data_IF_282819687538
#
_entry.id   IF_282819687538
#
_cell.length_a   1.000
_cell.length_b   1.000
_cell.length_c   1.000
_cell.angle_alpha   90.00
_cell.angle_beta   90.00
_cell.angle_gamma   90.00
#
_symmetry.space_group_name_H-M   'P 1'
#
loop_
_entity.id
_entity.type
_entity.pdbx_description
1 polymer ?
#
# COMPACT_ATOMS: atom_id res chain seq x y z
N UNK A 1 -20.99 -32.48 10.61
CA UNK A 1 -22.02 -31.86 10.64
C UNK A 1 -22.10 -30.38 11.43
N UNK A 2 -21.29 -29.75 11.74
CA UNK A 2 -20.68 -28.83 12.44
C UNK A 2 -20.03 -27.75 11.70
N UNK A 3 -19.48 -28.16 10.56
CA UNK A 3 -18.97 -27.09 9.69
C UNK A 3 -19.75 -26.67 8.75
N UNK A 4 -20.96 -27.59 8.00
CA UNK A 4 -22.04 -27.21 7.41
C UNK A 4 -22.72 -26.49 7.92
N UNK A 5 -22.99 -26.20 8.78
CA UNK A 5 -24.01 -25.87 9.88
C UNK A 5 -23.84 -24.23 10.61
N UNK A 6 -22.18 -24.53 10.54
CA UNK A 6 -21.82 -23.06 10.62
C UNK A 6 -21.52 -22.03 9.09
N UNK A 7 -21.37 -23.12 7.53
CA UNK A 7 -21.23 -22.49 6.79
C UNK A 7 -22.83 -21.61 6.47
N UNK A 8 -23.72 -23.07 6.49
CA UNK A 8 -25.25 -21.82 6.52
C UNK A 8 -26.00 -20.96 7.08
N UNK A 9 -25.00 -20.57 8.14
CA UNK A 9 -25.01 -19.64 9.27
C UNK A 9 -24.18 -18.44 8.68
N UNK A 10 -23.32 -18.25 8.36
CA UNK A 10 -22.15 -17.21 7.47
C UNK A 10 -23.24 -17.08 6.52
N UNK A 11 -23.16 -17.68 5.28
CA UNK A 11 -24.16 -17.19 4.63
C UNK A 11 -25.29 -16.47 4.59
N UNK A 12 -26.13 -16.89 5.62
CA UNK A 12 -27.48 -16.07 5.64
C UNK A 12 -27.00 -14.89 6.65
N UNK A 13 -26.13 -14.41 7.12
CA UNK A 13 -25.91 -13.50 7.56
C UNK A 13 -25.03 -12.30 6.13
N UNK A 14 -24.82 -13.07 5.35
CA UNK A 14 -24.35 -12.36 4.61
C UNK A 14 -25.24 -11.57 3.39
N UNK A 15 -26.18 -12.60 3.44
CA UNK A 15 -27.40 -12.33 2.40
C UNK A 15 -28.55 -11.23 3.30
N UNK A 16 -28.37 -11.22 4.41
CA UNK A 16 -28.90 -10.01 5.15
C UNK A 16 -28.40 -9.02 4.93
N UNK A 17 -27.55 -9.06 4.76
CA UNK A 17 -26.56 -7.50 5.11
C UNK A 17 -26.60 -7.25 3.83
N UNK A 18 -26.68 -7.93 2.80
CA UNK A 18 -26.50 -7.75 1.02
C UNK A 18 -27.67 -6.87 0.63
N UNK A 19 -28.93 -7.82 1.18
CA UNK A 19 -29.96 -6.99 1.44
C UNK A 19 -30.55 -6.04 1.69
N UNK A 20 -30.25 -5.05 3.02
CA UNK A 20 -29.87 -4.07 3.84
C UNK A 20 -29.80 -3.26 3.41
N UNK A 21 -28.04 -3.43 2.61
CA UNK A 21 -27.16 -2.53 1.34
C UNK A 21 -27.97 -2.24 0.33
N UNK A 22 -28.22 -3.48 -0.36
CA UNK A 22 -29.68 -3.06 -1.36
C UNK A 22 -30.53 -2.50 -1.05
N UNK A 23 -31.54 -2.78 -0.46
CA UNK A 23 -32.71 -1.60 0.49
C UNK A 23 -31.99 -0.22 0.41
N UNK A 24 -31.34 -0.13 1.43
CA UNK A 24 -30.67 1.59 1.56
C UNK A 24 -30.00 1.90 0.14
N UNK A 25 -29.99 1.34 -0.70
CA UNK A 25 -29.15 2.52 -2.34
C UNK A 25 -30.52 2.29 -2.87
N UNK A 26 -31.38 1.14 -2.67
CA UNK A 26 -33.02 1.56 -3.63
C UNK A 26 -33.81 2.56 -2.90
N UNK A 27 -33.48 2.91 -1.79
CA UNK A 27 -34.32 4.00 -1.26
C UNK A 27 -33.44 4.96 -1.72
N UNK A 28 -32.48 5.62 -1.86
CA UNK A 28 -31.58 6.39 -1.83
C UNK A 28 -32.16 6.77 -3.58
N UNK A 29 -31.74 5.94 -4.25
CA UNK A 29 -32.54 5.84 -5.92
C UNK A 29 -33.61 5.84 -6.34
N UNK A 30 -34.56 6.05 -4.88
CA UNK A 30 -35.95 6.70 -5.02
C UNK A 30 -36.10 7.93 -4.13
N UNK A 31 -34.97 8.38 -4.05
CA UNK A 31 -35.07 9.76 -3.00
C UNK A 31 -35.17 11.16 -4.04
N UNK A 32 -36.32 12.09 -3.46
CA UNK A 32 -36.41 13.33 -4.41
C UNK A 32 -35.28 14.22 -3.82
N UNK A 33 -34.78 14.15 -3.18
CA UNK A 33 -33.61 15.59 -2.70
C UNK A 33 -32.33 14.77 -3.02
N UNK A 34 -31.31 15.81 -3.45
CA UNK A 34 -30.06 15.31 -3.58
C UNK A 34 -29.96 15.60 -2.57
N UNK A 35 -29.64 15.99 -1.37
CA UNK A 35 -29.73 16.11 -0.13
C UNK A 35 -29.12 14.90 0.89
N UNK A 36 -30.63 14.45 0.31
CA UNK A 36 -30.76 12.78 1.28
C UNK A 36 -30.63 11.68 0.39
N UNK A 37 -30.07 11.53 -0.73
CA UNK A 37 -29.25 10.87 -1.26
C UNK A 37 -27.95 10.51 -1.07
N UNK A 38 -27.50 11.80 -0.96
CA UNK A 38 -26.07 12.28 -0.72
C UNK A 38 -25.58 11.72 0.85
N UNK A 39 -26.71 11.97 2.39
CA UNK A 39 -26.95 11.44 3.56
C UNK A 39 -26.82 9.43 2.94
N UNK A 40 -28.00 9.16 2.96
CA UNK A 40 -28.06 7.62 2.46
C UNK A 40 -26.90 6.96 1.96
N UNK A 41 -26.24 8.01 0.68
CA UNK A 41 -24.94 6.90 0.42
C UNK A 41 -23.71 7.28 0.98
N UNK A 42 -23.48 8.17 2.07
CA UNK A 42 -22.46 8.61 3.15
C UNK A 42 -22.64 7.23 4.12
N UNK A 43 -24.33 7.33 4.48
CA UNK A 43 -24.64 6.08 5.56
C UNK A 43 -24.07 4.69 5.53
N UNK A 44 -24.39 4.17 3.94
CA UNK A 44 -24.23 3.20 3.47
C UNK A 44 -22.65 2.71 3.13
N UNK A 45 -21.98 3.88 2.55
CA UNK A 45 -20.51 3.66 2.91
C UNK A 45 -19.62 3.78 4.27
N UNK A 46 -20.15 4.27 5.09
CA UNK A 46 -19.30 4.22 6.74
C UNK A 46 -19.82 2.80 6.74
N UNK A 47 -20.95 2.31 6.71
CA UNK A 47 -21.27 1.30 7.30
C UNK A 47 -20.66 -0.04 7.29
N UNK A 48 -20.49 -0.08 4.94
CA UNK A 48 -19.72 -1.26 4.68
C UNK A 48 -18.46 -0.70 5.16
N UNK A 49 -17.51 0.21 5.12
CA UNK A 49 -16.13 0.48 5.64
C UNK A 49 -16.37 0.02 7.25
N UNK A 50 -17.13 0.35 8.24
CA UNK A 50 -16.92 0.01 9.23
C UNK A 50 -16.23 -1.61 9.95
N UNK A 51 -15.57 -1.50 10.84
CA UNK A 51 -15.53 -2.66 11.33
C UNK A 51 -16.22 -4.03 11.36
N UNK A 52 -16.04 -4.95 11.44
CA UNK A 52 -16.68 -6.06 12.34
C UNK A 52 -16.77 -6.24 13.84
N UNK A 53 -17.85 -6.31 14.08
CA UNK A 53 -18.21 -6.09 15.83
C UNK A 53 -18.20 -7.56 16.13
N UNK A 54 -17.44 -7.45 17.74
CA UNK A 54 -17.56 -8.97 17.82
C UNK A 54 -18.40 -10.00 17.65
N UNK A 55 -18.95 -10.10 17.52
CA UNK A 55 -20.39 -11.37 17.60
C UNK A 55 -20.15 -11.62 15.77
N UNK A 56 -20.29 -10.72 14.92
CA UNK A 56 -20.07 -10.99 13.49
C UNK A 56 -18.93 -12.05 13.42
N UNK A 57 -17.69 -11.01 13.96
CA UNK A 57 -16.04 -12.42 13.87
C UNK A 57 -16.66 -13.33 14.49
N UNK A 58 -17.53 -13.65 15.66
CA UNK A 58 -17.45 -15.01 15.66
C UNK A 58 -17.91 -15.73 14.97
N UNK A 59 -19.06 -15.29 13.94
CA UNK A 59 -19.83 -16.06 12.67
C UNK A 59 -18.86 -15.98 11.52
N UNK A 60 -18.16 -15.00 11.17
CA UNK A 60 -17.25 -14.94 10.04
C UNK A 60 -15.90 -15.49 10.17
N UNK A 61 -15.72 -16.06 11.30
CA UNK A 61 -14.18 -15.95 11.89
C UNK A 61 -13.07 -14.40 11.47
N UNK A 62 -11.79 -14.88 12.65
CA UNK A 62 -10.50 -13.97 12.18
C UNK A 62 -10.01 -13.45 10.61
N UNK A 63 -10.58 -14.73 9.96
CA UNK A 63 -10.32 -13.84 8.68
C UNK A 63 -10.74 -12.48 8.00
N UNK A 64 -11.56 -11.89 8.08
CA UNK A 64 -11.59 -10.35 7.61
C UNK A 64 -12.10 -9.16 9.16
N UNK A 65 -11.93 -8.50 8.78
CA UNK A 65 -11.67 -6.99 9.69
C UNK A 65 -12.89 -6.27 9.42
N UNK A 66 -13.13 -6.22 8.61
CA UNK A 66 -14.57 -5.23 7.95
C UNK A 66 -15.45 -5.67 7.16
N UNK A 67 -16.74 -4.56 6.98
CA UNK A 67 -18.05 -5.44 6.84
C UNK A 67 -17.65 -5.80 4.87
N UNK A 68 -17.14 -4.98 4.20
CA UNK A 68 -16.33 -4.84 3.02
C UNK A 68 -16.19 -6.51 2.63
N UNK A 69 -15.78 -6.65 3.05
CA UNK A 69 -14.01 -7.98 3.27
C UNK A 69 -15.23 -9.27 2.79
N UNK A 70 -16.39 -8.92 3.98
CA UNK A 70 -17.55 -10.19 3.88
C UNK A 70 -18.37 -10.36 3.27
N UNK A 71 -18.51 -9.10 2.14
CA UNK A 71 -19.89 -8.26 1.50
C UNK A 71 -19.42 -8.72 -0.04
N UNK A 72 -18.20 -7.99 -0.29
CA UNK A 72 -17.83 -8.71 -1.89
C UNK A 72 -17.56 -10.05 -2.23
N UNK A 73 -16.93 -11.23 -1.70
CA UNK A 73 -17.28 -12.29 -1.82
C UNK A 73 -18.52 -12.58 -2.02
N UNK A 74 -19.61 -12.22 -1.25
CA UNK A 74 -20.98 -12.76 -1.72
C UNK A 74 -21.44 -12.19 -2.98
N UNK A 75 -20.85 -10.98 -3.09
CA UNK A 75 -21.25 -10.10 -4.76
C UNK A 75 -20.84 -10.81 -5.04
N UNK A 76 -19.63 -11.27 -5.27
CA UNK A 76 -19.12 -12.04 -6.73
C UNK A 76 -19.45 -13.46 -6.57
N UNK A 77 -20.36 -14.05 -5.74
CA UNK A 77 -20.79 -15.92 -5.88
C UNK A 77 -22.33 -15.17 -6.40
N UNK A 78 -22.99 -14.03 -6.39
CA UNK A 78 -24.53 -14.27 -7.03
C UNK A 78 -24.52 -13.26 -7.78
N UNK A 79 -24.39 -13.33 -9.27
CA UNK A 79 -24.92 -12.33 -10.06
C UNK A 79 -26.13 -11.43 -10.10
N UNK A 80 -26.96 -12.34 -9.34
CA UNK A 80 -28.23 -11.35 -9.22
C UNK A 80 -28.19 -10.60 -8.57
N UNK A 81 -27.71 -10.34 -7.44
CA UNK A 81 -27.35 -9.51 -6.13
C UNK A 81 -26.55 -8.50 -6.73
N UNK A 82 -25.47 -8.64 -7.50
CA UNK A 82 -24.29 -7.98 -7.98
C UNK A 82 -25.19 -7.29 -9.46
N UNK A 83 -25.99 -7.81 -10.07
CA UNK A 83 -26.23 -7.23 -11.14
C UNK A 83 -27.46 -5.82 -10.93
N UNK A 84 -27.91 -6.26 -9.65
CA UNK A 84 -28.67 -5.07 -8.88
C UNK A 84 -28.56 -4.15 -8.06
N UNK A 85 -27.02 -4.35 -7.65
CA UNK A 85 -26.34 -3.40 -6.96
C UNK A 85 -25.73 -2.74 -8.16
N UNK A 86 -25.16 -2.95 -9.37
CA UNK A 86 -25.09 -2.39 -10.38
C UNK A 86 -26.00 -1.26 -10.97
N UNK A 87 -27.33 -1.95 -11.07
CA UNK A 87 -28.31 -1.22 -11.96
C UNK A 87 -28.93 0.15 -10.69
N UNK A 88 -28.13 -0.43 -9.01
CA UNK A 88 -28.49 1.05 -7.83
C UNK A 88 -27.73 1.75 -8.16
N UNK A 89 -26.19 1.61 -8.29
CA UNK A 89 -24.80 2.07 -8.75
C UNK A 89 -25.19 3.25 -10.10
N UNK A 90 -26.24 2.97 -10.92
CA UNK A 90 -26.04 3.34 -11.90
C UNK A 90 -26.43 4.74 -12.11
N UNK A 91 -27.63 4.33 -11.24
CA UNK A 91 -28.80 5.54 -10.60
C UNK A 91 -28.07 6.70 -9.81
N UNK A 92 -27.21 5.88 -8.95
CA UNK A 92 -26.64 6.94 -8.02
C UNK A 92 -25.30 7.62 -8.62
N UNK A 93 -24.84 7.55 -10.02
CA UNK A 93 -23.75 7.99 -10.70
C UNK A 93 -23.63 9.59 -10.22
N UNK A 94 -23.19 10.25 -9.63
CA UNK A 94 -23.09 11.72 -9.54
C UNK A 94 -22.79 11.84 -7.92
N UNK A 95 -23.55 11.15 -7.35
CA UNK A 95 -23.64 11.09 -6.11
C UNK A 95 -21.99 11.01 -4.95
N UNK A 96 -21.66 11.27 -4.00
CA UNK A 96 -21.03 11.31 -3.04
C UNK A 96 -21.11 10.02 -2.84
N UNK A 97 -19.45 8.71 -2.62
CA UNK A 97 -19.67 7.74 -1.74
C UNK A 97 -19.87 6.53 -2.76
N UNK A 98 -20.73 6.76 -3.60
CA UNK A 98 -21.14 5.90 -5.04
C UNK A 98 -20.54 4.84 -5.29
N UNK A 99 -19.39 5.69 -6.29
CA UNK A 99 -18.09 4.91 -7.05
C UNK A 99 -17.16 4.42 -5.92
N UNK A 100 -16.87 4.52 -4.24
CA UNK A 100 -16.02 3.92 -3.60
C UNK A 100 -16.76 2.78 -3.85
N UNK A 101 -17.95 2.72 -3.20
CA UNK A 101 -19.30 1.92 -2.65
C UNK A 101 -19.40 0.83 -3.59
N UNK A 102 -19.46 1.17 -4.88
CA UNK A 102 -19.43 0.15 -6.24
C UNK A 102 -17.69 -0.50 -6.15
N UNK A 103 -16.62 0.26 -6.22
CA UNK A 103 -15.59 -0.60 -6.49
C UNK A 103 -15.23 -1.49 -4.92
N UNK A 104 -15.59 -1.47 -3.76
CA UNK A 104 -15.30 -1.94 -2.63
C UNK A 104 -16.52 -3.10 -2.54
N UNK A 105 -17.08 -3.16 -3.00
CA UNK A 105 -18.56 -4.12 -3.04
C UNK A 105 -18.48 -5.43 -4.64
N UNK A 106 -18.38 -4.97 -5.76
CA UNK A 106 -18.61 -5.55 -6.91
C UNK A 106 -16.63 -5.24 -7.74
N UNK A 107 -15.65 -4.86 -6.79
CA UNK A 107 -14.24 -5.74 -7.60
C UNK A 107 -13.56 -6.68 -7.84
N UNK A 108 -14.53 -8.04 -6.76
CA UNK A 108 -14.28 -9.08 -6.98
C UNK A 108 -14.69 -9.61 -8.24
N UNK A 109 -16.14 -9.46 -8.36
CA UNK A 109 -17.14 -9.85 -9.62
C UNK A 109 -16.74 -9.42 -10.57
N UNK A 110 -16.59 -7.81 -10.52
CA UNK A 110 -16.07 -7.18 -12.20
C UNK A 110 -15.12 -7.87 -12.86
N UNK A 111 -13.54 -8.32 -11.90
CA UNK A 111 -12.45 -9.12 -12.12
C UNK A 111 -11.98 -10.25 -12.39
N UNK A 112 -13.42 -11.35 -11.53
CA UNK A 112 -13.41 -12.52 -11.74
C UNK A 112 -14.34 -13.15 -12.91
N UNK A 113 -15.44 -12.68 -13.00
CA UNK A 113 -16.51 -12.99 -14.32
C UNK A 113 -16.32 -11.93 -15.52
N UNK A 114 -16.00 -12.53 -16.76
CA UNK A 114 -15.59 -12.13 -18.02
C UNK A 114 -16.70 -10.88 -18.53
N UNK A 115 -18.17 -12.06 -18.26
CA UNK A 115 -19.49 -11.30 -18.50
C UNK A 115 -20.19 -10.17 -17.69
N UNK A 116 -19.53 -10.12 -16.53
CA UNK A 116 -20.40 -8.98 -15.53
C UNK A 116 -20.48 -7.53 -16.09
N UNK A 117 -21.55 -6.98 -15.97
CA UNK A 117 -22.07 -5.98 -16.52
C UNK A 117 -22.10 -5.59 -18.10
N UNK A 118 -22.08 -6.64 -18.88
CA UNK A 118 -22.15 -6.55 -20.20
C UNK A 118 -20.82 -6.40 -20.90
N UNK A 119 -20.78 -6.96 -21.93
CA UNK A 119 -19.60 -6.92 -22.91
C UNK A 119 -19.61 -5.75 -23.37
N UNK A 120 -21.06 -5.03 -23.70
CA UNK A 120 -20.44 -3.47 -24.33
C UNK A 120 -19.90 -2.74 -23.33
N UNK A 121 -20.31 -2.64 -22.55
CA UNK A 121 -20.39 -1.82 -20.97
C UNK A 121 -19.16 -1.92 -19.81
N UNK A 122 -18.30 -3.24 -20.51
CA UNK A 122 -17.38 -3.81 -19.46
C UNK A 122 -16.51 -2.44 -19.23
N UNK A 123 -15.99 -1.63 -20.22
CA UNK A 123 -14.56 -0.88 -20.13
C UNK A 123 -15.24 0.23 -18.93
N UNK A 124 -16.80 0.72 -19.32
CA UNK A 124 -17.29 1.80 -18.42
C UNK A 124 -16.97 1.30 -17.28
N UNK A 125 -17.54 0.20 -16.89
CA UNK A 125 -18.17 -0.38 -15.65
C UNK A 125 -16.38 -0.63 -14.97
N UNK A 126 -15.44 -0.93 -15.63
CA UNK A 126 -13.49 -1.20 -15.12
C UNK A 126 -12.94 0.20 -14.92
N UNK A 127 -13.76 1.55 -15.62
CA UNK A 127 -13.44 2.52 -15.75
C UNK A 127 -13.78 3.29 -14.34
N UNK A 128 -15.03 3.07 -13.67
CA UNK A 128 -15.92 3.45 -12.76
C UNK A 128 -14.97 2.83 -11.34
N UNK A 129 -15.01 1.31 -11.19
CA UNK A 129 -14.06 0.62 -10.22
C UNK A 129 -12.88 1.09 -10.12
N UNK A 130 -11.97 1.26 -11.46
CA UNK A 130 -10.95 2.08 -10.86
C UNK A 130 -10.60 3.34 -10.31
N UNK A 131 -11.57 4.45 -10.90
CA UNK A 131 -11.99 5.76 -10.28
C UNK A 131 -12.18 5.03 -8.80
N UNK A 132 -12.91 4.23 -8.67
CA UNK A 132 -13.58 4.02 -6.79
C UNK A 132 -12.62 3.93 -6.20
N UNK A 133 -11.79 2.73 -7.02
CA UNK A 133 -10.63 2.20 -6.06
C UNK A 133 -9.26 3.13 -5.70
N UNK A 134 -8.91 3.91 -6.61
CA UNK A 134 -8.56 5.00 -6.73
C UNK A 134 -8.68 5.98 -5.17
N UNK A 135 -9.77 6.15 -5.69
CA UNK A 135 -10.00 7.15 -4.14
C UNK A 135 -9.73 6.66 -3.02
N UNK A 136 -10.29 5.34 -2.72
CA UNK A 136 -9.92 4.23 -1.18
C UNK A 136 -8.44 4.31 -1.08
N UNK A 137 -8.06 4.22 -1.99
CA UNK A 137 -6.68 3.87 -1.90
C UNK A 137 -5.59 5.39 -1.57
N UNK A 138 -5.95 6.41 -1.87
CA UNK A 138 -5.86 7.78 -1.63
C UNK A 138 -6.18 8.34 -0.32
N UNK A 139 -7.64 7.78 0.29
CA UNK A 139 -7.66 7.97 1.10
C UNK A 139 -6.56 6.94 2.48
N UNK A 140 -6.64 5.86 2.26
CA UNK A 140 -5.68 5.19 2.88
C UNK A 140 -4.44 5.99 3.42
N UNK A 141 -3.94 6.06 1.77
CA UNK A 141 -2.15 7.03 1.75
C UNK A 141 -2.76 8.43 3.44
N UNK A 142 -3.71 8.92 2.41
CA UNK A 142 -3.51 10.56 3.38
C UNK A 142 -3.99 10.18 4.68
N UNK A 143 -4.73 9.06 5.54
CA UNK A 143 -5.17 8.56 7.12
C UNK A 143 -3.55 8.10 7.34
N UNK A 144 -3.14 7.43 6.44
CA UNK A 144 -2.00 6.50 7.02
C UNK A 144 -2.46 5.32 7.19
N UNK A 145 -3.71 4.93 7.31
CA UNK A 145 -4.47 3.46 7.59
C UNK A 145 -4.07 2.88 6.19
N UNK A 146 -4.63 1.54 6.47
CA UNK A 146 -4.65 0.12 5.82
C UNK A 146 -6.03 -0.40 5.32
N UNK A 147 -7.09 0.44 5.79
CA UNK A 147 -8.05 -0.30 5.96
C UNK A 147 -8.55 -1.01 4.64
N UNK A 148 -7.87 -0.48 3.29
CA UNK A 148 -8.30 -0.95 1.58
C UNK A 148 -6.95 -2.07 1.24
N UNK A 149 -6.33 -2.44 2.06
CA UNK A 149 -5.06 -3.53 1.97
C UNK A 149 -5.76 -4.88 1.51
N UNK A 150 -6.74 -5.38 1.98
CA UNK A 150 -7.46 -6.55 1.14
C UNK A 150 -7.85 -6.38 0.13
N UNK A 151 -8.51 -5.53 -0.37
CA UNK A 151 -9.00 -5.18 -1.72
C UNK A 151 -7.44 -4.37 -2.90
N UNK A 152 -6.32 -3.89 -2.31
CA UNK A 152 -5.67 -3.65 -2.49
C UNK A 152 -4.80 -5.44 -3.13
N UNK A 153 -4.76 -5.79 -2.02
CA UNK A 153 -4.03 -7.52 -1.82
C UNK A 153 -4.86 -8.39 -3.04
N UNK A 154 -5.97 -8.06 -3.33
CA UNK A 154 -6.77 -8.75 -4.43
C UNK A 154 -6.48 -8.14 -6.03
N UNK A 155 -6.38 -6.56 -6.08
CA UNK A 155 -5.93 -6.64 -7.38
C UNK A 155 -4.45 -6.46 -7.53
N UNK A 156 -3.64 -6.73 -6.36
CA UNK A 156 -2.15 -7.07 -6.56
C UNK A 156 -1.80 -8.84 -6.59
N UNK A 157 -2.41 -9.43 -6.08
CA UNK A 157 -1.84 -10.74 -5.73
C UNK A 157 -3.00 -11.97 -6.59
N UNK A 158 -4.35 -11.54 -6.93
CA UNK A 158 -5.05 -12.13 -7.44
C UNK A 158 -5.39 -12.03 -8.72
N UNK A 159 -5.12 -10.65 -9.40
CA UNK A 159 -4.91 -10.03 -10.37
C UNK A 159 -4.05 -10.29 -11.56
N UNK A 160 -3.18 -9.05 -11.05
CA UNK A 160 -1.83 -9.12 -11.63
C UNK A 160 -0.73 -10.01 -11.76
N UNK A 161 -0.65 -10.27 -10.17
CA UNK A 161 0.82 -10.88 -10.06
C UNK A 161 0.23 -12.43 -9.70
N UNK A 162 -0.80 -12.54 -10.31
CA UNK A 162 -1.28 -14.18 -10.67
C UNK A 162 -0.58 -15.14 -11.62
N UNK A 163 0.81 -15.41 -11.03
CA UNK A 163 1.46 -16.28 -11.78
C UNK A 163 1.37 -16.76 -13.65
N UNK A 164 1.59 -17.87 -13.70
CA UNK A 164 1.65 -18.75 -14.97
C UNK A 164 -0.02 -18.12 -15.84
N UNK A 165 -0.96 -17.96 -14.63
CA UNK A 165 -2.34 -17.77 -15.36
C UNK A 165 -2.86 -16.45 -14.99
N UNK A 166 -2.27 -15.32 -15.53
CA UNK A 166 -2.84 -14.10 -16.07
C UNK A 166 -4.28 -14.25 -16.58
N UNK A 167 -5.00 -15.26 -16.38
CA UNK A 167 -6.38 -15.62 -17.13
C UNK A 167 -7.18 -14.48 -17.06
N UNK A 168 -7.76 -14.07 -15.49
CA UNK A 168 -8.12 -12.58 -15.19
C UNK A 168 -7.94 -11.38 -15.91
N UNK A 169 -6.48 -11.05 -15.97
CA UNK A 169 -6.07 -10.07 -16.12
C UNK A 169 -6.10 -10.01 -18.13
N UNK A 170 -6.07 -11.04 -18.53
CA UNK A 170 -6.18 -11.48 -19.77
C UNK A 170 -7.36 -11.29 -20.73
N UNK A 171 -8.32 -11.86 -19.55
CA UNK A 171 -9.72 -11.38 -20.14
C UNK A 171 -10.10 -10.26 -20.00
N UNK A 172 -9.42 -9.26 -19.49
CA UNK A 172 -10.39 -7.73 -19.45
C UNK A 172 -9.45 -7.18 -20.89
N UNK A 173 -10.15 -6.18 -20.95
CA UNK A 173 -10.06 -5.51 -22.78
C UNK A 173 -8.41 -4.65 -22.23
N UNK A 174 -8.31 -4.74 -23.44
CA UNK A 174 -6.33 -4.20 -23.43
C UNK A 174 -6.23 -2.22 -22.29
N UNK A 175 -7.25 -1.55 -23.06
CA UNK A 175 -7.08 -0.29 -21.96
C UNK A 175 -7.57 -0.42 -20.37
N UNK A 176 -8.33 -1.66 -20.24
CA UNK A 176 -9.02 -1.54 -19.16
C UNK A 176 -7.41 -2.42 -18.38
N UNK A 177 -7.07 -3.54 -18.60
CA UNK A 177 -5.74 -4.26 -18.37
C UNK A 177 -4.88 -2.94 -17.83
N UNK A 178 -4.72 -2.45 -18.84
CA UNK A 178 -3.11 -1.31 -18.70
C UNK A 178 -3.67 -0.20 -17.38
N UNK A 179 -4.85 -0.17 -17.16
CA UNK A 179 -5.21 0.52 -16.29
C UNK A 179 -5.60 -0.10 -15.09
N UNK A 180 -5.76 -1.27 -14.81
CA UNK A 180 -5.19 -2.09 -13.45
C UNK A 180 -4.14 -2.03 -13.10
N UNK A 181 -3.12 -2.41 -13.96
CA UNK A 181 -1.96 -2.38 -13.42
C UNK A 181 -1.45 -1.17 -12.96
N UNK A 182 -1.76 -0.05 -13.78
CA UNK A 182 -1.11 1.07 -13.28
C UNK A 182 -1.71 1.34 -12.08
N UNK A 183 -2.88 1.04 -11.45
CA UNK A 183 -3.64 1.37 -10.34
C UNK A 183 -2.79 0.54 -9.58
N UNK A 184 -2.50 -0.43 -10.05
CA UNK A 184 -1.63 -1.64 -8.69
C UNK A 184 -0.27 -0.96 -8.48
N UNK A 185 0.52 -0.91 -9.57
CA UNK A 185 1.67 -0.08 -9.28
C UNK A 185 1.71 1.24 -9.48
N UNK A 186 0.43 2.16 -9.25
CA UNK A 186 0.72 3.21 -8.35
C UNK A 186 1.20 3.15 -7.06
N UNK A 187 0.08 2.41 -6.15
CA UNK A 187 -0.09 2.31 -4.89
C UNK A 187 0.84 1.33 -4.26
N UNK A 188 1.60 0.00 -5.12
CA UNK A 188 2.79 -0.58 -4.10
C UNK A 188 3.61 0.07 -3.48
N UNK A 189 4.04 1.06 -3.73
CA UNK A 189 5.08 1.86 -2.29
C UNK A 189 4.51 1.49 -1.17
N UNK A 190 3.14 1.97 -1.56
CA UNK A 190 2.35 1.95 -0.03
C UNK A 190 1.87 1.11 1.04
N UNK A 191 1.51 -0.05 0.03
CA UNK A 191 1.12 -1.44 0.46
C UNK A 191 2.02 -2.59 0.37
N UNK A 192 2.73 -2.90 -0.46
CA UNK A 192 3.85 -3.50 -0.55
C UNK A 192 5.51 -3.39 -0.08
N UNK A 193 5.38 -2.93 0.78
CA UNK A 193 6.58 -3.14 1.61
C UNK A 193 7.44 -3.81 1.36
N UNK A 194 8.42 -3.02 0.67
CA UNK A 194 10.09 -3.80 -0.45
C UNK A 194 9.90 -5.31 0.34
N UNK A 195 9.78 -6.04 -0.08
CA UNK A 195 10.37 -7.01 0.15
C UNK A 195 9.33 -8.55 -0.53
N UNK A 196 8.31 -8.40 -1.22
CA UNK A 196 7.71 -8.91 -2.24
C UNK A 196 7.12 -8.46 -3.51
N UNK A 197 8.58 -9.70 -3.92
CA UNK A 197 8.48 -9.52 -5.78
C UNK A 197 8.00 -8.35 -6.67
N UNK A 198 9.33 -7.99 -7.44
CA UNK A 198 9.05 -7.21 -8.68
C UNK A 198 10.16 -8.29 -9.34
N UNK A 199 9.57 -8.74 -10.51
CA UNK A 199 10.54 -9.13 -11.52
C UNK A 199 10.99 -7.98 -11.99
N UNK A 200 12.26 -7.74 -12.51
CA UNK A 200 12.96 -6.89 -13.15
C UNK A 200 12.38 -6.42 -14.43
N UNK A 201 11.62 -7.16 -15.12
CA UNK A 201 10.93 -6.81 -16.15
C UNK A 201 9.72 -5.77 -15.55
N UNK A 202 9.31 -4.95 -15.55
CA UNK A 202 8.41 -4.10 -15.25
C UNK A 202 8.69 -3.18 -13.99
N UNK A 203 9.59 -3.23 -14.01
CA UNK A 203 10.24 -1.70 -12.46
C UNK A 203 10.19 -0.49 -13.02
N UNK A 204 9.74 -0.57 -14.53
CA UNK A 204 10.52 1.01 -15.15
C UNK A 204 9.05 1.25 -14.99
N UNK A 205 7.85 0.81 -15.60
CA UNK A 205 6.42 0.99 -15.24
C UNK A 205 6.03 1.38 -13.81
N UNK A 206 6.57 0.29 -13.11
CA UNK A 206 5.41 0.24 -11.27
C UNK A 206 6.61 2.15 -10.91
N UNK A 207 7.66 2.17 -11.28
CA UNK A 207 8.16 2.77 -10.60
C UNK A 207 7.61 4.50 -11.20
N UNK A 208 7.66 4.71 -12.43
CA UNK A 208 6.80 5.70 -13.30
C UNK A 208 5.26 5.73 -12.44
N UNK A 209 4.58 5.31 -11.96
CA UNK A 209 3.37 5.06 -11.80
C UNK A 209 3.50 5.36 -10.10
N UNK A 210 4.74 5.11 -9.41
CA UNK A 210 4.55 5.11 -7.88
C UNK A 210 4.91 6.71 -7.74
N UNK A 211 6.03 7.12 -8.97
CA UNK A 211 6.03 8.66 -8.55
C UNK A 211 4.97 9.74 -9.47
N UNK A 212 4.54 8.84 -10.30
CA UNK A 212 3.05 10.22 -10.51
C UNK A 212 1.77 10.13 -9.88
N UNK A 213 1.87 8.92 -8.73
CA UNK A 213 0.86 9.17 -7.61
C UNK A 213 1.30 9.66 -6.32
N UNK A 214 2.55 9.54 -6.15
CA UNK A 214 3.64 10.54 -5.34
C UNK A 214 3.45 11.61 -5.67
N UNK A 215 3.69 12.16 -6.76
CA UNK A 215 2.92 13.60 -7.17
C UNK A 215 2.21 14.31 -7.25
N UNK A 216 0.59 13.43 -7.92
CA UNK A 216 0.03 14.56 -7.91
C UNK A 216 -1.22 13.74 -6.85
N UNK A 217 -1.48 12.24 -6.30
CA UNK A 217 -2.55 11.81 -5.79
C UNK A 217 -2.07 11.87 -3.99
N UNK A 218 -1.17 11.63 -4.01
CA UNK A 218 -0.49 11.17 -2.06
C UNK A 218 -0.02 12.50 -1.63
N UNK A 219 -0.97 13.37 -0.99
CA UNK A 219 -0.27 14.62 -0.54
C UNK A 219 -0.38 15.14 0.88
N UNK A 220 -0.93 13.91 1.76
CA UNK A 220 -0.77 13.82 2.85
C UNK A 220 0.76 13.49 3.58
N UNK A 221 1.02 14.12 4.50
CA UNK A 221 2.46 13.37 5.35
C UNK A 221 2.84 11.85 5.22
N UNK A 222 1.85 11.02 5.68
CA UNK A 222 1.99 9.53 6.74
C UNK A 222 2.26 8.67 4.95
N UNK A 223 1.44 8.93 3.93
CA UNK A 223 1.48 8.46 2.52
C UNK A 223 2.95 8.91 1.96
N UNK A 224 3.06 10.18 1.67
CA UNK A 224 4.76 10.43 1.75
C UNK A 224 5.60 10.01 1.92
N UNK A 225 5.81 9.98 3.56
CA UNK A 225 6.27 9.20 4.14
C UNK A 225 6.79 7.36 3.81
N UNK A 226 5.29 6.87 3.56
CA UNK A 226 5.22 5.44 3.19
C UNK A 226 6.10 5.06 1.96
N UNK A 227 5.59 6.18 0.77
CA UNK A 227 6.09 5.89 -0.23
C UNK A 227 7.93 6.51 -0.41
N UNK A 228 8.25 7.62 0.23
CA UNK A 228 9.57 7.68 0.42
C UNK A 228 10.65 6.31 0.59
N UNK A 229 9.56 5.89 1.48
CA UNK A 229 11.02 4.75 2.35
C UNK A 229 10.69 3.31 1.43
N UNK A 230 9.59 3.31 0.76
CA UNK A 230 9.46 2.44 -0.24
C UNK A 230 10.29 2.61 -1.17
N UNK A 231 10.81 3.79 -1.81
CA UNK A 231 11.74 4.24 -3.20
C UNK A 231 12.72 4.24 -2.52
N UNK A 232 13.36 4.28 -1.29
CA UNK A 232 14.70 4.06 -0.63
C UNK A 232 14.65 2.55 -0.37
N UNK A 233 14.22 1.84 -0.02
CA UNK A 233 14.32 0.37 -0.04
C UNK A 233 15.07 -0.21 -1.61
N UNK A 234 14.41 0.06 -2.56
CA UNK A 234 14.20 0.06 -4.22
C UNK A 234 15.43 0.03 -4.61
N UNK A 235 16.07 1.19 -3.91
CA UNK A 235 17.45 1.77 -4.22
C UNK A 235 18.20 0.69 -4.09
N UNK A 236 18.56 1.04 -2.28
CA UNK A 236 19.39 -0.05 -1.79
C UNK A 236 19.26 -1.75 -2.53
N UNK A 237 18.00 -2.14 -2.95
CA UNK A 237 18.08 -3.16 -3.92
C UNK A 237 18.57 -3.31 -5.54
N UNK A 238 19.19 -2.39 -5.61
CA UNK A 238 19.86 -1.97 -6.74
C UNK A 238 18.98 -2.19 -8.03
N UNK A 239 17.55 -1.32 -8.28
CA UNK A 239 16.60 -1.94 -9.07
C UNK A 239 16.73 -0.77 -10.59
N UNK A 240 17.37 0.58 -9.44
CA UNK A 240 17.98 2.03 -10.24
C UNK A 240 18.74 1.91 -11.32
N UNK A 241 19.41 1.02 -12.00
CA UNK A 241 20.03 1.52 -12.86
C UNK A 241 19.17 0.16 -14.14
N UNK A 242 18.60 -0.75 -13.74
CA UNK A 242 17.30 -1.12 -14.99
C UNK A 242 16.00 0.29 -15.38
N UNK A 243 16.33 0.90 -14.80
CA UNK A 243 14.98 2.34 -15.05
C UNK A 243 15.32 2.81 -15.95
N UNK A 244 14.73 3.65 -16.72
CA UNK A 244 14.61 4.07 -18.24
C UNK A 244 15.32 5.53 -16.99
N UNK A 245 16.22 6.21 -18.17
CA UNK A 245 16.51 8.04 -17.59
C UNK A 245 15.68 9.11 -17.83
N UNK A 246 14.60 8.64 -18.39
CA UNK A 246 13.47 9.67 -18.16
C UNK A 246 12.44 9.36 -16.65
N UNK A 247 12.60 7.89 -16.18
CA UNK A 247 11.79 7.96 -15.35
C UNK A 247 12.65 8.41 -14.16
N UNK A 248 13.93 8.15 -14.33
CA UNK A 248 15.21 8.57 -13.52
C UNK A 248 14.82 9.46 -13.01
N UNK A 249 14.87 11.31 -14.14
CA UNK A 249 15.38 11.94 -14.26
C UNK A 249 13.48 12.97 -13.66
N UNK A 250 12.50 12.31 -13.81
CA UNK A 250 11.28 12.47 -13.14
C UNK A 250 11.54 12.50 -11.47
N UNK A 251 12.10 11.37 -11.27
CA UNK A 251 11.93 10.75 -9.71
C UNK A 251 12.98 11.92 -8.97
N UNK A 252 13.81 11.84 -9.44
CA UNK A 252 15.17 12.88 -8.95
C UNK A 252 14.16 14.29 -8.83
N UNK A 253 13.75 14.96 -10.16
CA UNK A 253 12.96 16.49 -9.81
C UNK A 253 11.86 16.18 -8.71
N UNK A 254 11.36 14.93 -8.70
CA UNK A 254 10.58 15.32 -7.58
C UNK A 254 10.84 15.06 -6.25
N UNK A 255 11.89 14.33 -6.27
CA UNK A 255 12.66 14.42 -4.98
C UNK A 255 13.22 16.09 -4.55
N UNK A 256 13.82 16.24 -5.56
CA UNK A 256 14.17 17.86 -5.28
C UNK A 256 12.87 18.75 -4.57
N UNK A 257 11.74 18.99 -5.15
CA UNK A 257 10.57 19.66 -5.46
C UNK A 257 10.34 19.17 -3.62
N UNK A 258 10.62 17.86 -3.14
CA UNK A 258 10.08 17.96 -1.71
C UNK A 258 11.47 18.31 -0.92
N UNK A 259 12.26 18.25 -1.08
CA UNK A 259 13.59 18.99 -0.07
C UNK A 259 13.94 20.09 -0.28
N UNK A 260 12.67 21.21 -0.97
CA UNK A 260 12.75 22.69 -1.08
C UNK A 260 12.22 22.99 0.16
N UNK A 261 12.18 23.77 1.23
CA UNK A 261 11.76 24.48 1.46
C UNK A 261 10.89 25.66 1.58
N UNK A 262 9.93 25.29 0.33
CA UNK A 262 9.64 26.46 -0.32
C UNK A 262 8.17 25.67 -1.40
N UNK A 263 7.78 26.66 -2.05
CA UNK A 263 5.79 26.03 -3.19
C UNK A 263 7.01 25.60 -4.15
N UNK A 264 6.17 24.90 -4.94
CA UNK A 264 4.22 24.83 -4.65
C UNK A 264 4.01 23.81 -3.55
N UNK A 265 4.82 23.15 -2.92
CA UNK A 265 3.95 21.99 -2.18
C UNK A 265 5.01 22.44 -1.08
N UNK A 266 4.74 22.70 -0.05
CA UNK A 266 4.96 22.72 1.47
C UNK A 266 4.83 21.49 1.78
N UNK A 267 5.87 20.79 1.90
CA UNK A 267 6.43 19.52 2.50
C UNK A 267 6.55 19.69 3.89
N UNK A 268 5.85 18.92 4.80
CA UNK A 268 6.19 18.84 6.40
C UNK A 268 7.92 18.58 6.02
N UNK A 269 8.23 18.78 7.81
CA UNK A 269 10.17 18.49 7.90
C UNK A 269 10.12 17.12 7.86
N UNK A 270 8.81 16.17 8.38
CA UNK A 270 9.50 14.72 8.45
C UNK A 270 9.68 14.61 6.70
N UNK A 271 8.79 15.17 6.02
CA UNK A 271 8.95 14.38 4.56
C UNK A 271 10.26 14.92 3.87
N UNK A 272 10.33 16.02 4.02
CA UNK A 272 11.86 17.09 3.71
C UNK A 272 12.87 15.78 3.70
N UNK A 273 12.97 15.58 5.25
CA UNK A 273 14.27 15.27 5.82
C UNK A 273 14.13 13.18 5.07
N UNK A 274 13.27 12.54 4.77
CA UNK A 274 13.38 11.34 4.60
C UNK A 274 13.18 11.67 2.68
N UNK A 275 12.88 12.80 2.21
CA UNK A 275 12.94 12.93 0.18
C UNK A 275 14.44 13.31 0.37
N UNK A 276 14.92 13.84 1.36
CA UNK A 276 16.34 14.26 1.24
C UNK A 276 17.27 13.08 1.48
N UNK A 277 16.87 11.83 2.40
CA UNK A 277 17.53 11.16 2.45
C UNK A 277 17.38 9.85 1.43
N UNK A 278 16.49 10.18 1.30
CA UNK A 278 16.11 9.05 -0.34
C UNK A 278 16.71 9.57 -1.55
N UNK A 279 17.25 10.76 -1.79
CA UNK A 279 17.84 11.47 -2.62
C UNK A 279 19.24 11.23 -2.88
N UNK A 280 19.81 11.18 -1.30
CA UNK A 280 21.01 10.51 -1.65
C UNK A 280 21.32 9.17 -0.83
N UNK A 281 20.49 8.43 -1.06
CA UNK A 281 20.61 7.00 -1.40
C UNK A 281 20.73 6.89 -2.83
N UNK A 282 19.55 7.58 -3.42
CA UNK A 282 19.41 6.97 -4.86
C UNK A 282 20.26 7.74 -5.97
N UNK A 283 20.75 8.93 -5.40
CA UNK A 283 21.82 9.49 -5.99
C UNK A 283 22.72 9.91 -4.95
N UNK A 284 23.76 8.61 -5.63
CA UNK A 284 25.09 9.33 -4.37
C UNK A 284 25.83 10.25 -5.21
N UNK A 285 25.74 10.48 -6.77
CA UNK A 285 27.22 11.57 -7.10
C UNK A 285 26.25 13.02 -6.74
N UNK A 286 27.01 13.75 -5.99
CA UNK A 286 26.13 15.17 -5.62
C UNK A 286 26.19 15.14 -4.30
N UNK A 287 25.57 14.08 -3.49
CA UNK A 287 25.63 13.96 -1.72
C UNK A 287 25.95 14.88 -0.98
N UNK A 288 27.58 15.40 -1.54
CA UNK A 288 28.31 16.19 -0.46
C UNK A 288 28.22 17.49 -0.86
N UNK A 289 27.55 17.91 -2.34
CA UNK A 289 27.12 19.27 -2.62
C UNK A 289 26.19 19.62 -2.41
N UNK A 290 25.52 18.91 -2.14
CA UNK A 290 23.71 18.70 -1.36
C UNK A 290 23.99 19.11 -0.35
N UNK A 291 24.17 18.44 0.74
CA UNK A 291 25.06 19.11 1.93
C UNK A 291 25.50 20.11 2.72
N UNK A 292 26.38 20.21 1.40
CA UNK A 292 27.16 21.19 2.09
C UNK A 292 26.43 22.81 1.44
N UNK A 293 25.63 23.03 0.44
CA UNK A 293 24.23 24.02 0.10
C UNK A 293 23.62 23.46 1.12
N UNK A 294 22.68 22.97 1.74
CA UNK A 294 21.83 22.31 3.23
C UNK A 294 22.17 22.81 3.93
N UNK A 295 23.79 22.64 4.81
CA UNK A 295 23.99 23.56 5.61
C UNK A 295 24.87 25.08 5.76
N UNK A 296 25.13 25.73 4.64
CA UNK A 296 25.41 26.77 4.16
C UNK A 296 23.39 27.61 4.76
N UNK A 297 22.88 27.49 3.84
CA UNK A 297 21.14 27.74 3.85
C UNK A 297 20.62 28.00 5.58
N UNK A 298 20.92 26.93 5.87
CA UNK A 298 20.65 26.38 7.45
C UNK A 298 21.68 27.21 8.47
N UNK A 299 22.84 27.64 8.19
CA UNK A 299 23.19 28.70 8.80
C UNK A 299 23.07 30.48 8.29
N UNK A 300 22.61 30.67 7.25
CA UNK A 300 22.41 31.53 6.50
C UNK A 300 21.15 32.12 7.72
N UNK A 301 20.17 31.37 7.72
CA UNK A 301 18.94 31.23 8.49
C UNK A 301 18.82 31.02 9.89
N UNK A 302 18.34 31.94 10.68
CA UNK A 302 18.74 31.85 12.62
C UNK A 302 17.34 31.73 12.64
N UNK A 303 16.44 31.38 12.28
CA UNK A 303 15.29 30.35 12.42
C UNK A 303 15.25 29.17 12.59
N UNK A 304 16.25 28.81 11.84
CA UNK A 304 16.94 26.99 11.87
C UNK A 304 17.67 26.77 12.55
N UNK A 305 18.16 27.35 13.40
CA UNK A 305 19.52 27.24 14.31
C UNK A 305 19.06 26.27 15.56
N UNK A 306 17.63 26.40 16.44
CA UNK A 306 17.39 25.89 16.91
C UNK A 306 16.90 24.24 16.65
N UNK A 307 16.72 24.29 15.36
CA UNK A 307 16.02 23.12 14.87
C UNK A 307 17.82 22.25 14.24
N UNK A 308 18.81 23.05 14.38
CA UNK A 308 20.32 22.83 13.94
C UNK A 308 21.21 22.24 14.99
N UNK A 309 20.65 22.43 16.40
CA UNK A 309 21.41 21.94 17.90
C UNK A 309 20.26 20.82 17.59
N UNK A 310 19.28 20.82 17.70
CA UNK A 310 18.21 19.59 17.94
C UNK A 310 18.44 18.21 17.10
N UNK A 311 18.80 18.41 15.66
CA UNK A 311 19.11 17.34 14.30
C UNK A 311 20.37 16.95 15.01
N UNK A 312 21.39 18.02 15.56
CA UNK A 312 22.89 18.09 16.29
C UNK A 312 22.86 17.03 17.45
N UNK A 313 21.92 16.72 18.29
CA UNK A 313 21.97 16.34 19.14
C UNK A 313 21.42 14.68 18.66
N UNK A 314 20.59 14.88 17.96
CA UNK A 314 19.95 13.55 17.57
C UNK A 314 20.88 12.95 16.58
N UNK A 315 21.40 13.37 15.98
CA UNK A 315 22.91 12.57 15.16
C UNK A 315 23.83 12.20 16.47
N UNK A 316 24.47 13.34 17.44
CA UNK A 316 25.15 12.49 18.50
C UNK A 316 24.43 11.69 19.35
N UNK A 317 23.32 11.25 19.49
CA UNK A 317 22.17 9.98 20.36
C UNK A 317 22.67 8.95 18.86
N UNK A 318 22.34 8.80 17.98
CA UNK A 318 22.91 7.64 16.99
C UNK A 318 23.78 7.18 16.92
N UNK A 319 24.86 8.43 17.07
CA UNK A 319 26.38 7.95 16.80
C UNK A 319 26.79 7.16 18.04
N UNK A 320 26.57 7.50 19.21
CA UNK A 320 26.45 6.92 20.63
C UNK A 320 26.45 5.43 20.26
N UNK A 321 25.05 5.69 20.06
CA UNK A 321 24.38 3.80 20.04
C UNK A 321 24.76 3.18 18.76
N UNK A 322 25.06 3.64 18.27
CA UNK A 322 25.72 3.20 16.98
C UNK A 322 27.34 2.43 17.26
N UNK A 323 27.82 3.25 18.11
CA UNK A 323 29.67 3.10 18.97
C UNK A 323 29.22 2.24 19.94
N UNK A 324 28.18 1.99 20.58
CA UNK A 324 27.98 1.02 21.60
C UNK A 324 27.49 -0.26 21.25
N UNK A 325 26.77 -0.46 20.31
CA UNK A 325 26.34 -1.21 19.76
C UNK A 325 28.27 -2.42 18.78
N UNK A 326 28.64 -1.33 17.88
CA UNK A 326 30.26 -1.68 18.05
C UNK A 326 31.06 -2.41 18.46
N UNK A 327 31.22 -1.75 19.97
CA UNK A 327 31.77 -2.16 21.20
C UNK A 327 31.34 -3.69 21.84
N UNK A 328 30.01 -3.62 22.30
CA UNK A 328 29.53 -5.25 22.41
C UNK A 328 29.73 -6.21 20.63
N UNK A 329 29.58 -5.63 19.69
CA UNK A 329 30.04 -6.91 18.94
C UNK A 329 31.83 -6.90 19.06
N UNK A 330 32.35 -6.26 19.12
CA UNK A 330 33.98 -6.17 19.28
C UNK A 330 33.89 -7.31 20.47
N UNK A 331 33.30 -6.95 21.22
CA UNK A 331 33.81 -7.54 22.74
C UNK A 331 33.01 -8.88 22.65
N UNK A 332 32.27 -9.36 21.62
CA UNK A 332 31.67 -11.20 21.40
C UNK A 332 32.25 -11.25 20.49
N UNK A 333 32.85 -10.63 19.34
CA UNK A 333 34.31 -11.34 18.75
C UNK A 333 34.91 -11.80 19.66
N UNK A 334 35.51 -10.90 20.52
CA UNK A 334 36.74 -11.31 21.02
C UNK A 334 36.64 -12.39 22.07
N UNK A 335 34.99 -12.66 22.65
CA UNK A 335 35.25 -13.54 23.81
C UNK A 335 35.17 -14.65 22.53
N UNK A 336 33.97 -14.63 21.34
CA UNK A 336 34.57 -16.04 20.93
C UNK A 336 35.69 -16.93 20.53
N UNK A 337 36.72 -15.43 19.88
CA UNK A 337 37.98 -15.84 19.69
C UNK A 337 38.54 -16.38 21.20
N UNK A 338 38.72 -16.03 22.06
CA UNK A 338 38.65 -16.51 23.43
C UNK A 338 38.47 -18.15 23.56
N UNK A 339 36.94 -18.30 23.51
CA UNK A 339 36.17 -19.48 23.98
C UNK A 339 37.20 -20.47 23.15
N UNK A 340 37.57 -19.97 21.48
CA UNK A 340 37.90 -20.96 20.46
C UNK A 340 39.58 -21.47 20.91
N UNK A 341 39.99 -19.84 21.86
CA UNK A 341 41.75 -20.76 22.31
C UNK A 341 41.29 -21.36 23.33
N UNK A 342 40.16 -21.17 24.24
CA UNK A 342 40.51 -22.57 25.08
C UNK A 342 40.10 -23.70 24.72
N UNK A 343 39.21 -23.49 23.37
CA UNK A 343 38.69 -24.84 23.23
C UNK A 343 40.02 -26.01 22.44
N UNK A 344 41.29 -25.13 21.62
CA UNK A 344 42.14 -25.82 21.69
C UNK A 344 43.41 -26.32 22.81
N UNK A 345 43.24 -25.78 23.88
CA UNK A 345 43.57 -25.99 25.28
C UNK A 345 43.18 -27.15 25.93
N UNK A 346 42.52 -27.83 25.48
CA UNK A 346 42.48 -29.41 26.00
C UNK A 346 43.24 -30.06 25.17
N UNK A 347 44.04 -30.46 26.09
CA UNK A 347 45.32 -31.78 26.27
C UNK A 347 44.90 -32.78 25.29
N UNK A 348 45.61 -33.39 24.32
CA UNK A 348 45.20 -34.81 23.88
C UNK A 348 45.86 -35.59 24.68
N UNK A 349 45.19 -36.36 25.75
CA UNK A 349 45.37 -37.32 26.74
C UNK A 349 44.31 -38.60 26.62
N UNK A 350 44.36 -38.44 25.38
CA UNK A 350 43.30 -40.27 25.30
C UNK A 350 43.99 -41.07 24.13
N UNK A 351 45.26 -41.11 23.31
CA UNK A 351 45.88 -41.84 22.40
C UNK A 351 46.87 -43.26 22.71
N UNK A 352 46.50 -43.41 23.48
CA UNK A 352 47.83 -44.05 24.41
C UNK A 352 47.41 -45.87 24.47
N UNK A 353 45.90 -46.60 24.06
CA UNK A 353 45.54 -47.30 24.11
C UNK A 353 44.91 -48.13 23.01
N UNK A 354 45.69 -48.36 22.02
CA UNK A 354 45.35 -49.36 20.77
C UNK A 354 46.77 -49.24 20.21
N UNK A 355 47.50 -50.09 20.68
CA UNK A 355 49.02 -51.17 19.97
C UNK A 355 49.41 -51.71 21.45
N UNK A 356 49.28 -52.68 22.09
CA UNK A 356 49.91 -53.40 22.75
C UNK A 356 48.90 -54.69 22.84
#
# INVERSE_FOLDING_TARGET
>A
MGLARAYSGFRAVQTRLAEEVLRKLSLAASADGKEDRDIVCSEVFADITGDLNAAAQAQTGTLYHRWYEVLAPYFCADDAASNRLLELCRRLWGQPFTTPTYALLLHQWLLVHPSAGGPDQRLKHLNVLLSGARQLFVGDADTGNAAFAPMYAFFAEQVVLAGDEQTRLRSLPETGREAVMALVAAFAPYYLAAGRGGRREGADFALARGVEALAREVCAEPGMLAYLRALRALGDAGVLPAVRTRTRIRLQAELYALTQSGGPRYASRAVNKEAFRTLDALFPRGRHVRRAVNAAFRVLHPGEWPWLWWDALEEAGWAVRAWALALVGLFWALWARLAGLVRWRRPARAAAAKHA
#
